data_IF_755736371609
#
_entry.id   IF_755736371609
#
_cell.length_a   1.000
_cell.length_b   1.000
_cell.length_c   1.000
_cell.angle_alpha   90.00
_cell.angle_beta   90.00
_cell.angle_gamma   90.00
#
_symmetry.space_group_name_H-M   'P 1'
#
loop_
_entity.id
_entity.type
_entity.pdbx_description
1 polymer ?
#
# COMPACT_ATOMS: atom_id res chain seq x y z
N UNK A 1 -12.70 -6.68 18.80
CA UNK A 1 -13.23 -5.76 17.52
C UNK A 1 -12.56 -5.26 17.15
N UNK A 2 -12.88 -4.82 15.68
CA UNK A 2 -11.72 -4.49 14.70
C UNK A 2 -11.22 -3.30 14.81
N UNK A 3 -9.75 -3.04 14.81
CA UNK A 3 -9.30 -1.76 14.62
C UNK A 3 -10.03 -0.72 13.72
N UNK A 4 -10.13 0.66 13.23
CA UNK A 4 -10.05 0.88 11.96
C UNK A 4 -9.42 0.71 10.84
N UNK A 5 -7.55 0.91 11.19
CA UNK A 5 -7.09 0.46 10.09
C UNK A 5 -7.23 -1.05 9.83
N UNK A 6 -7.33 -2.01 10.78
CA UNK A 6 -7.48 -3.62 10.81
C UNK A 6 -9.06 -3.82 9.73
N UNK A 7 -10.06 -3.22 10.14
CA UNK A 7 -11.52 -3.52 9.28
C UNK A 7 -11.15 -2.41 7.77
N UNK A 8 -9.98 -1.32 7.57
CA UNK A 8 -9.56 -1.00 6.48
C UNK A 8 -9.44 -2.09 5.57
N UNK A 9 -7.93 -2.99 6.36
CA UNK A 9 -7.02 -3.75 5.72
C UNK A 9 -7.94 -5.08 5.04
N UNK A 10 -9.45 -5.75 6.05
CA UNK A 10 -10.09 -6.49 5.39
C UNK A 10 -11.14 -5.98 4.62
N UNK A 11 -11.34 -4.60 4.17
CA UNK A 11 -11.69 -3.74 3.07
C UNK A 11 -11.54 -3.82 1.91
N UNK A 12 -10.17 -3.97 2.09
CA UNK A 12 -9.42 -4.01 0.85
C UNK A 12 -8.97 -5.77 0.14
N UNK A 13 -8.64 -6.36 1.70
CA UNK A 13 -8.79 -8.53 1.05
C UNK A 13 -9.66 -8.61 0.24
N UNK A 14 -10.93 -8.03 0.78
CA UNK A 14 -11.95 -8.84 0.30
C UNK A 14 -12.92 -7.89 -0.83
N UNK A 15 -12.16 -6.91 -1.30
CA UNK A 15 -13.04 -6.51 -2.25
C UNK A 15 -14.62 -5.59 -1.86
N UNK A 16 -14.49 -5.53 -0.46
CA UNK A 16 -16.24 -5.49 -0.25
C UNK A 16 -16.19 -3.69 -0.26
N UNK A 17 -17.88 -3.12 -1.27
CA UNK A 17 -18.15 -1.93 -1.18
C UNK A 17 -18.37 -1.23 -0.12
N UNK A 18 -18.64 -0.01 0.08
CA UNK A 18 -19.35 0.62 1.39
C UNK A 18 -20.29 0.15 1.97
N UNK A 19 -21.32 -0.35 0.59
CA UNK A 19 -22.68 -0.68 1.62
C UNK A 19 -22.57 -1.65 1.83
N UNK A 20 -22.12 -2.93 1.36
CA UNK A 20 -21.61 -4.14 1.35
C UNK A 20 -21.14 -3.99 2.87
N UNK A 21 -20.03 -3.07 3.68
CA UNK A 21 -19.45 -3.40 4.93
C UNK A 21 -20.48 -2.37 5.46
N UNK A 22 -21.06 -1.53 5.46
CA UNK A 22 -22.24 -0.78 6.18
C UNK A 22 -23.39 -1.73 6.45
N UNK A 23 -23.52 -2.48 5.51
CA UNK A 23 -24.87 -4.15 5.82
C UNK A 23 -24.11 -4.75 6.87
N UNK A 24 -22.70 -5.49 6.91
CA UNK A 24 -22.39 -6.22 7.89
C UNK A 24 -21.91 -5.38 9.26
N UNK A 25 -21.65 -4.17 9.12
CA UNK A 25 -21.85 -3.38 10.38
C UNK A 25 -23.31 -3.49 11.20
N UNK A 26 -24.46 -3.31 10.81
CA UNK A 26 -25.79 -3.13 10.83
C UNK A 26 -26.01 -4.66 11.36
N UNK A 27 -25.41 -5.63 10.48
CA UNK A 27 -25.68 -6.89 10.58
C UNK A 27 -25.61 -7.45 12.09
N UNK A 28 -24.22 -7.04 12.25
CA UNK A 28 -23.45 -7.34 13.58
C UNK A 28 -24.24 -6.92 14.91
N UNK A 29 -24.66 -5.60 14.85
CA UNK A 29 -24.99 -4.49 15.55
C UNK A 29 -25.92 -5.01 15.93
N UNK A 30 -27.40 -5.47 15.30
CA UNK A 30 -28.27 -5.96 15.25
C UNK A 30 -28.35 -6.99 15.63
N UNK A 31 -27.25 -7.79 15.90
CA UNK A 31 -26.99 -9.16 16.76
C UNK A 31 -26.44 -8.87 18.46
N UNK A 32 -26.46 -7.84 18.78
CA UNK A 32 -25.79 -6.86 19.87
C UNK A 32 -24.33 -6.98 19.43
N UNK A 33 -23.52 -7.18 18.33
CA UNK A 33 -21.84 -7.33 18.03
C UNK A 33 -21.33 -6.01 18.19
N UNK A 34 -20.66 -5.69 18.21
CA UNK A 34 -20.24 -4.53 18.17
C UNK A 34 -18.44 -5.04 17.08
N UNK A 35 -18.50 -5.76 16.76
CA UNK A 35 -17.68 -6.27 16.25
C UNK A 35 -16.51 -4.97 15.12
N UNK A 36 -17.24 -4.84 14.15
CA UNK A 36 -17.31 -3.85 13.27
C UNK A 36 -16.85 -2.64 13.02
N UNK A 37 -15.87 -1.58 13.25
CA UNK A 37 -16.13 0.08 13.10
C UNK A 37 -17.03 0.75 12.47
N UNK A 38 -18.11 1.71 13.00
CA UNK A 38 -18.63 2.59 11.95
C UNK A 38 -17.99 3.02 10.73
N UNK A 39 -17.65 3.17 9.53
CA UNK A 39 -17.73 3.26 8.27
C UNK A 39 -16.86 4.58 8.42
N UNK A 40 -17.79 6.06 8.74
CA UNK A 40 -17.04 7.01 9.41
C UNK A 40 -15.88 7.23 9.68
N UNK A 41 -15.74 5.97 10.79
CA UNK A 41 -14.27 5.40 11.39
C UNK A 41 -12.98 5.13 10.52
N UNK A 42 -13.30 4.31 9.31
CA UNK A 42 -12.73 3.75 8.76
C UNK A 42 -12.42 4.20 7.34
N UNK A 43 -13.19 5.06 7.13
CA UNK A 43 -12.91 6.85 5.89
C UNK A 43 -11.91 7.55 6.78
N UNK A 44 -12.15 7.93 7.90
CA UNK A 44 -10.75 8.95 8.75
C UNK A 44 -9.51 7.69 8.24
N UNK A 45 -9.29 6.15 8.57
CA UNK A 45 -7.85 5.39 8.64
C UNK A 45 -7.95 5.80 7.03
N UNK A 46 -8.55 5.87 6.17
CA UNK A 46 -8.21 5.73 4.67
C UNK A 46 -7.93 7.41 4.22
N UNK A 47 -8.16 8.48 5.06
CA UNK A 47 -7.37 9.67 4.81
C UNK A 47 -5.91 9.82 5.04
N UNK A 48 -5.78 8.65 6.43
CA UNK A 48 -4.23 8.72 6.97
C UNK A 48 -3.78 7.88 5.31
N UNK A 49 -3.64 7.37 4.70
CA UNK A 49 -3.28 7.01 3.18
C UNK A 49 -2.70 8.16 2.19
N UNK A 50 -3.08 9.17 2.46
CA UNK A 50 -3.00 10.12 1.28
C UNK A 50 -2.43 11.18 1.62
N UNK A 51 -1.05 11.77 1.20
CA UNK A 51 -0.25 12.86 1.16
C UNK A 51 -1.69 14.04 1.34
N UNK A 52 -0.96 15.09 1.60
CA UNK A 52 -1.79 16.61 1.18
C UNK A 52 -2.17 16.84 0.10
N UNK A 53 -3.68 17.22 -0.25
CA UNK A 53 -4.60 17.60 -0.81
C UNK A 53 -3.73 18.65 -2.18
N UNK A 54 -3.10 19.29 -1.64
CA UNK A 54 -2.01 20.26 -2.11
C UNK A 54 -1.20 19.82 -2.97
N UNK A 55 -0.62 18.32 -3.06
CA UNK A 55 -0.06 17.63 -3.55
C UNK A 55 -0.64 16.95 -4.72
N UNK A 56 -1.45 16.93 -4.77
CA UNK A 56 -2.80 15.75 -5.70
C UNK A 56 -3.16 17.07 -6.87
N UNK A 57 -2.78 16.59 -7.60
CA UNK A 57 -3.23 16.78 -8.91
C UNK A 57 -4.13 16.27 -10.04
N UNK A 58 -5.40 15.91 -10.19
CA UNK A 58 -6.16 15.22 -10.88
C UNK A 58 -7.10 16.51 -12.01
N UNK A 59 -6.46 15.18 -13.17
CA UNK A 59 -7.15 16.00 -14.56
C UNK A 59 -8.01 14.97 -15.34
N UNK A 60 -9.06 15.30 -16.65
CA UNK A 60 -9.70 13.91 -16.96
C UNK A 60 -8.57 12.79 -17.59
N UNK A 61 -7.61 13.09 -18.10
CA UNK A 61 -6.60 12.11 -18.63
C UNK A 61 -6.23 11.45 -17.64
N UNK A 62 -5.17 12.22 -16.49
CA UNK A 62 -4.20 11.68 -15.51
C UNK A 62 -4.73 12.09 -13.84
N UNK A 63 -4.32 11.57 -13.19
CA UNK A 63 -4.02 12.01 -11.84
C UNK A 63 -2.38 11.72 -11.37
N UNK A 64 -2.22 13.10 -10.79
CA UNK A 64 -0.34 12.75 -10.13
C UNK A 64 -0.01 13.26 -8.88
N UNK A 65 0.42 12.99 -8.14
CA UNK A 65 1.05 13.36 -6.53
C UNK A 65 2.81 13.30 -6.75
N UNK A 66 3.31 14.91 -6.27
CA UNK A 66 4.08 15.21 -6.38
C UNK A 66 5.12 14.33 -5.97
N UNK A 67 6.35 13.61 -6.23
CA UNK A 67 7.06 12.82 -5.69
C UNK A 67 7.65 12.87 -4.35
N UNK A 68 8.35 13.86 -3.93
CA UNK A 68 8.86 14.40 -2.61
C UNK A 68 7.63 14.18 -1.80
N UNK A 69 6.36 14.42 -1.64
CA UNK A 69 5.36 14.52 -0.93
C UNK A 69 5.16 13.14 -0.70
N UNK A 70 5.21 12.30 -1.80
CA UNK A 70 4.67 10.57 -1.69
C UNK A 70 5.69 9.99 -0.54
N UNK A 71 6.68 10.31 -1.33
CA UNK A 71 8.01 9.89 -0.71
C UNK A 71 7.83 10.03 1.26
N UNK A 72 8.12 11.26 1.55
CA UNK A 72 7.77 11.52 3.24
C UNK A 72 6.52 10.99 3.36
N UNK A 73 5.60 11.25 2.87
CA UNK A 73 4.30 10.40 3.16
C UNK A 73 4.68 8.42 3.85
N UNK A 74 5.34 8.00 2.68
CA UNK A 74 5.71 7.04 2.81
C UNK A 74 6.58 6.81 3.85
N UNK A 75 7.49 7.26 3.96
CA UNK A 75 8.78 7.34 5.21
C UNK A 75 7.86 7.48 6.59
N UNK A 76 6.95 8.52 6.63
CA UNK A 76 6.19 8.48 7.75
C UNK A 76 5.27 7.32 7.78
N UNK A 77 4.76 6.68 6.82
CA UNK A 77 3.99 5.92 7.35
C UNK A 77 4.58 4.59 7.99
N UNK A 78 5.89 4.02 6.76
CA UNK A 78 6.67 3.25 7.61
C UNK A 78 6.90 2.84 8.77
N UNK A 79 7.64 4.53 9.29
CA UNK A 79 7.75 4.83 10.96
C UNK A 79 6.53 4.55 11.85
N UNK A 80 5.24 4.45 11.42
CA UNK A 80 4.42 3.82 12.33
C UNK A 80 3.95 2.98 12.20
N UNK A 81 4.86 1.78 11.89
CA UNK A 81 4.86 0.09 11.81
C UNK A 81 6.18 -0.13 13.27
N UNK A 82 5.53 -0.64 13.99
CA UNK A 82 5.97 -1.11 15.61
C UNK A 82 6.86 -2.12 15.69
N UNK A 83 6.41 -2.88 15.14
CA UNK A 83 7.45 -4.53 14.88
C UNK A 83 8.50 -5.08 14.14
N UNK A 84 8.63 -4.04 13.05
CA UNK A 84 9.65 -4.43 12.13
C UNK A 84 11.08 -3.50 12.48
N UNK A 85 10.56 -2.90 13.71
CA UNK A 85 11.78 -1.88 13.91
C UNK A 85 13.29 -2.28 14.82
N UNK A 86 12.38 -2.78 15.40
CA UNK A 86 13.14 -3.73 16.68
C UNK A 86 13.84 -5.14 15.94
N UNK A 87 13.64 -5.58 14.97
CA UNK A 87 14.04 -6.45 14.24
C UNK A 87 15.26 -6.19 13.75
N UNK A 88 15.07 -4.67 12.59
CA UNK A 88 15.76 -4.36 11.31
C UNK A 88 16.96 -3.66 12.43
N UNK A 89 16.39 -3.10 13.79
CA UNK A 89 17.70 -2.48 14.35
C UNK A 89 18.15 -3.15 14.99
N UNK A 90 18.07 -3.92 16.30
CA UNK A 90 19.01 -5.42 16.30
C UNK A 90 19.92 -6.16 15.37
N UNK A 91 19.61 -6.06 13.85
CA UNK A 91 20.77 -6.55 13.12
C UNK A 91 21.43 -5.42 12.55
N UNK A 92 21.41 -4.12 12.90
CA UNK A 92 22.62 -3.03 12.45
C UNK A 92 23.80 -2.84 13.08
N UNK A 93 23.01 -2.79 14.71
CA UNK A 93 23.97 -2.50 15.76
C UNK A 93 25.38 -3.29 16.34
N UNK A 94 25.16 -4.63 15.70
CA UNK A 94 26.36 -5.54 16.00
C UNK A 94 27.04 -5.46 15.39
N UNK A 95 27.01 -5.40 13.45
CA UNK A 95 27.97 -5.47 13.02
C UNK A 95 28.47 -4.27 12.28
N UNK A 96 28.18 -3.05 12.50
CA UNK A 96 28.63 -1.60 12.15
C UNK A 96 29.65 -1.17 13.18
N UNK A 97 29.39 -1.38 14.86
CA UNK A 97 29.98 -0.88 15.34
C UNK A 97 31.86 -1.44 15.05
N UNK A 98 31.89 -2.30 14.92
CA UNK A 98 33.14 -3.20 15.17
C UNK A 98 33.52 -2.70 13.45
N UNK A 99 32.74 -2.48 12.20
CA UNK A 99 33.40 -2.55 11.06
C UNK A 99 33.91 -1.02 11.01
N UNK A 100 33.32 0.04 11.84
CA UNK A 100 33.17 1.46 11.85
C UNK A 100 34.88 1.93 12.56
N UNK A 101 34.76 1.20 13.70
CA UNK A 101 35.84 1.72 14.46
C UNK A 101 37.18 1.42 13.74
N UNK A 102 37.09 0.03 13.20
CA UNK A 102 38.26 -0.65 12.49
C UNK A 102 38.39 0.26 11.15
N UNK A 103 38.02 1.05 10.24
CA UNK A 103 38.02 1.91 9.32
C UNK A 103 38.46 2.92 10.26
N UNK A 104 37.50 3.69 11.18
CA UNK A 104 38.91 4.56 12.00
C UNK A 104 40.09 4.42 12.06
N UNK A 105 40.57 3.84 12.11
CA UNK A 105 42.15 3.59 12.50
C UNK A 105 42.96 3.17 11.11
N UNK A 106 41.82 2.95 9.89
CA UNK A 106 42.40 3.08 8.83
C UNK A 106 42.35 4.54 7.89
N UNK A 107 42.86 5.16 7.55
CA UNK A 107 43.29 6.33 6.65
C UNK A 107 42.52 7.31 6.52
N UNK A 108 43.05 8.48 6.37
CA UNK A 108 42.18 9.87 5.97
C UNK A 108 42.31 10.11 4.39
N UNK A 109 41.23 11.11 4.16
CA UNK A 109 41.02 11.71 2.94
C UNK A 109 39.85 11.13 1.64
N UNK A 110 38.81 11.31 2.23
CA UNK A 110 37.76 11.20 0.69
C UNK A 110 36.41 12.13 1.08
N UNK A 111 35.74 12.93 0.26
CA UNK A 111 34.83 13.83 0.64
C UNK A 111 34.13 13.06 -0.47
N UNK A 112 32.67 13.28 -0.84
CA UNK A 112 31.69 13.12 -2.14
C UNK A 112 31.06 13.89 -2.47
N UNK A 113 30.98 14.44 -3.39
CA UNK A 113 29.70 15.88 -3.85
C UNK A 113 28.41 15.29 -4.32
N UNK A 114 27.45 16.43 -3.59
CA UNK A 114 26.08 15.27 -3.87
C UNK A 114 25.77 15.90 -5.70
N UNK A 115 25.02 15.03 -6.36
CA UNK A 115 24.98 15.00 -7.59
C UNK A 115 23.14 14.41 -7.55
N UNK A 116 22.51 15.44 -8.17
CA UNK A 116 21.07 15.63 -8.80
C UNK A 116 20.67 14.05 -9.16
N UNK A 117 19.67 13.00 -8.71
CA UNK A 117 19.05 12.38 -9.10
C UNK A 117 18.16 12.55 -9.72
N UNK A 118 17.76 12.69 -11.33
CA UNK A 118 16.49 12.93 -11.66
C UNK A 118 15.66 11.20 -12.34
N UNK A 119 14.76 11.17 -11.95
CA UNK A 119 14.23 9.33 -12.10
C UNK A 119 13.05 9.81 -12.94
N UNK A 120 12.82 10.15 -14.40
CA UNK A 120 11.77 10.10 -15.30
C UNK A 120 11.03 8.55 -15.43
N UNK A 121 10.04 8.16 -14.46
CA UNK A 121 9.31 6.81 -15.08
C UNK A 121 8.12 6.88 -16.04
N UNK A 122 8.98 6.40 -17.14
CA UNK A 122 7.89 5.75 -17.62
C UNK A 122 6.96 5.00 -17.96
N UNK A 123 5.67 4.91 -18.34
CA UNK A 123 4.61 3.97 -18.42
C UNK A 123 4.73 2.62 -19.73
N UNK A 124 5.51 2.19 -19.48
CA UNK A 124 5.52 0.61 -20.01
C UNK A 124 5.79 -0.69 -19.29
N UNK A 125 5.08 -0.97 -18.11
CA UNK A 125 4.50 -2.10 -17.94
C UNK A 125 2.74 -2.70 -18.41
N UNK A 126 2.61 -3.63 -18.96
CA UNK A 126 1.48 -3.77 -19.95
C UNK A 126 0.32 -4.48 -18.63
N UNK A 127 1.11 -5.21 -17.45
CA UNK A 127 0.19 -5.44 -16.30
C UNK A 127 -0.85 -4.32 -15.30
N UNK A 128 -0.08 -2.93 -15.44
CA UNK A 128 -0.81 -1.93 -14.69
C UNK A 128 -1.79 -1.60 -15.40
N UNK A 129 -1.90 -1.89 -17.16
CA UNK A 129 -2.77 -1.36 -17.57
C UNK A 129 -3.96 -2.34 -17.44
N UNK A 130 -3.74 -3.15 -17.26
CA UNK A 130 -5.26 -4.49 -16.87
C UNK A 130 -5.63 -4.10 -15.61
N UNK A 131 -4.67 -3.91 -14.52
CA UNK A 131 -5.43 -3.41 -13.13
C UNK A 131 -6.44 -2.35 -13.14
N UNK A 132 -5.66 -1.36 -13.84
CA UNK A 132 -6.11 -0.20 -14.17
C UNK A 132 -7.79 0.09 -14.53
N UNK A 133 -8.05 -0.99 -15.57
CA UNK A 133 -8.77 -1.33 -16.53
C UNK A 133 -10.22 -1.87 -15.82
N UNK A 134 -9.79 -3.32 -15.59
CA UNK A 134 -11.16 -3.85 -14.27
C UNK A 134 -11.36 -3.00 -12.59
N UNK A 135 -10.69 -2.21 -12.16
CA UNK A 135 -10.35 -1.46 -11.28
C UNK A 135 -11.84 -0.05 -12.17
N UNK A 136 -11.39 0.26 -13.13
CA UNK A 136 -12.33 1.39 -13.60
C UNK A 136 -14.05 0.67 -14.06
N UNK A 137 -14.08 -0.48 -14.50
CA UNK A 137 -15.35 -1.39 -14.67
C UNK A 137 -16.17 -1.55 -13.31
N UNK A 138 -15.43 -2.18 -11.98
CA UNK A 138 -15.95 -2.25 -10.53
C UNK A 138 -16.60 -0.62 -10.05
N UNK A 139 -15.65 0.34 -10.02
CA UNK A 139 -15.59 1.68 -9.02
C UNK A 139 -16.44 2.52 -10.01
N UNK A 140 -16.04 3.01 -11.24
CA UNK A 140 -16.19 3.92 -12.42
C UNK A 140 -17.97 3.81 -12.34
N UNK A 141 -18.84 4.38 -11.35
CA UNK A 141 -20.13 4.49 -11.43
C UNK A 141 -20.30 6.06 -11.48
N UNK A 142 -19.02 6.58 -11.23
CA UNK A 142 -19.38 8.33 -11.58
C UNK A 142 -18.88 9.03 -13.20
N UNK A 143 -20.01 9.64 -13.69
CA UNK A 143 -20.57 10.19 -14.67
C UNK A 143 -18.74 11.48 -15.45
N UNK A 144 -18.01 11.30 -14.24
CA UNK A 144 -16.73 12.38 -14.51
C UNK A 144 -15.71 11.63 -14.38
N UNK A 145 -15.19 11.38 -15.10
CA UNK A 145 -13.13 11.25 -14.93
C UNK A 145 -12.34 11.84 -14.66
N UNK A 146 -12.26 12.71 -13.86
CA UNK A 146 -11.84 13.60 -12.89
C UNK A 146 -11.71 12.69 -11.59
N UNK A 147 -13.18 12.31 -10.97
CA UNK A 147 -13.73 11.93 -9.64
C UNK A 147 -13.11 10.72 -9.98
N UNK A 148 -13.35 9.59 -10.99
CA UNK A 148 -12.69 8.41 -11.47
C UNK A 148 -11.60 8.36 -11.69
N UNK A 149 -10.64 9.16 -11.62
CA UNK A 149 -9.04 8.99 -11.90
C UNK A 149 -8.83 9.38 -10.03
N UNK A 150 -9.26 10.39 -9.30
CA UNK A 150 -9.17 10.19 -7.88
C UNK A 150 -9.48 8.76 -7.50
N UNK A 151 -10.74 8.66 -7.63
CA UNK A 151 -11.00 6.96 -6.95
C UNK A 151 -10.27 6.11 -7.20
N UNK A 152 -9.30 6.42 -8.40
CA UNK A 152 -8.05 5.43 -8.26
C UNK A 152 -7.04 5.29 -7.88
N UNK A 153 -6.58 6.85 -8.05
CA UNK A 153 -5.28 7.12 -6.99
C UNK A 153 -5.48 6.66 -5.46
N UNK A 154 -6.63 7.15 -5.15
CA UNK A 154 -6.45 6.88 -3.92
C UNK A 154 -6.96 5.69 -3.76
N UNK A 155 -7.40 4.91 -4.38
CA UNK A 155 -7.18 3.26 -3.79
C UNK A 155 -5.98 3.08 -4.12
N UNK A 156 -5.28 2.82 -5.11
CA UNK A 156 -3.58 2.72 -5.42
C UNK A 156 -2.65 3.18 -4.04
N UNK A 157 -3.01 4.71 -3.33
CA UNK A 157 -2.21 5.24 -2.48
C UNK A 157 -2.93 4.09 -1.34
N UNK A 158 -4.04 3.44 -0.78
CA UNK A 158 -4.42 2.86 -0.09
C UNK A 158 -3.69 1.08 0.29
N UNK A 159 -4.17 1.22 -1.11
CA UNK A 159 -3.15 -0.48 -1.30
C UNK A 159 -1.49 -0.43 -1.67
N UNK A 160 -1.12 0.75 -1.53
CA UNK A 160 0.60 0.56 -1.57
C UNK A 160 1.01 1.11 -0.15
N UNK A 161 0.12 1.41 0.77
CA UNK A 161 0.06 1.90 2.14
C UNK A 161 0.80 0.49 2.72
N UNK A 162 2.08 1.12 3.58
CA UNK A 162 3.31 0.09 3.96
C UNK A 162 2.77 -0.29 5.48
N UNK A 163 2.04 0.80 6.17
CA UNK A 163 1.42 0.33 7.09
C UNK A 163 -0.01 -0.40 7.15
N UNK A 164 -0.67 -0.26 6.35
CA UNK A 164 -2.14 -1.09 6.23
C UNK A 164 -1.28 -2.42 5.55
N UNK A 165 0.01 -2.55 4.54
CA UNK A 165 0.09 -3.73 4.36
C UNK A 165 0.12 -4.39 5.24
N UNK A 166 1.11 -4.56 6.68
CA UNK A 166 1.04 -5.18 8.02
C UNK A 166 0.08 -5.63 8.31
N UNK A 167 -1.26 -5.12 8.42
CA UNK A 167 -2.62 -5.23 9.21
C UNK A 167 -3.14 -6.17 8.03
N UNK A 168 -2.70 -6.14 6.79
CA UNK A 168 -3.34 -7.30 5.41
C UNK A 168 -3.47 -8.95 5.90
N UNK A 169 -4.34 -9.77 5.88
CA UNK A 169 -4.09 -11.42 5.68
C UNK A 169 -3.71 -11.35 4.67
N UNK A 170 -2.64 -11.27 3.85
CA UNK A 170 -2.44 -11.90 2.87
C UNK A 170 -2.34 -13.48 3.09
N UNK A 171 -3.55 -14.20 2.69
CA UNK A 171 -3.81 -15.29 2.45
C UNK A 171 -2.87 -15.90 1.43
N UNK A 172 -1.67 -16.46 1.74
CA UNK A 172 -0.65 -17.37 0.89
C UNK A 172 -1.74 -17.94 -0.42
N UNK A 173 -1.22 -17.22 -1.35
CA UNK A 173 -1.54 -18.21 -2.40
C UNK A 173 -1.79 -19.42 -2.73
N UNK A 174 -2.92 -20.00 -2.43
CA UNK A 174 -2.77 -21.41 -2.30
C UNK A 174 -1.63 -21.84 -4.07
N UNK A 175 -0.67 -22.42 -3.37
CA UNK A 175 0.06 -22.93 -4.70
C UNK A 175 -0.42 -24.59 -4.97
N UNK A 176 -1.12 -24.71 -6.08
CA UNK A 176 -2.30 -25.62 -6.63
C UNK A 176 -0.87 -25.98 -7.37
N UNK A 177 -0.51 -27.47 -7.16
CA UNK A 177 0.60 -28.54 -7.65
C UNK A 177 -0.04 -28.67 -8.78
N UNK A 178 0.61 -28.61 -9.97
CA UNK A 178 -0.28 -29.16 -11.16
C UNK A 178 -0.64 -30.53 -11.13
N UNK A 179 -1.47 -31.13 -11.58
CA UNK A 179 -1.52 -32.22 -11.81
C UNK A 179 -1.05 -33.25 -12.57
N UNK A 180 -0.43 -34.47 -12.18
CA UNK A 180 0.12 -35.22 -13.21
C UNK A 180 -0.27 -35.60 -14.33
N UNK A 181 -1.21 -35.05 -14.77
CA UNK A 181 -1.78 -34.89 -16.26
C UNK A 181 -1.87 -33.90 -16.96
N UNK A 182 -1.34 -32.66 -16.01
CA UNK A 182 -1.47 -31.02 -16.42
C UNK A 182 0.05 -31.64 -16.97
N UNK A 183 0.74 -31.72 -16.20
CA UNK A 183 2.51 -31.98 -16.53
C UNK A 183 2.57 -32.61 -17.99
N UNK A 184 2.04 -33.70 -18.07
CA UNK A 184 2.27 -35.01 -19.26
C UNK A 184 1.74 -33.95 -20.54
N UNK A 185 1.05 -32.93 -20.40
CA UNK A 185 0.49 -32.40 -21.54
C UNK A 185 1.31 -31.25 -21.99
N UNK A 186 2.16 -30.99 -21.20
CA UNK A 186 3.48 -29.91 -21.78
C UNK A 186 4.67 -30.82 -22.04
N UNK A 187 4.62 -31.90 -21.68
CA UNK A 187 6.24 -32.35 -22.13
C UNK A 187 5.95 -32.96 -23.84
N UNK A 188 5.51 -32.60 -25.06
CA UNK A 188 5.49 -32.94 -26.53
C UNK A 188 6.38 -32.26 -27.04
#
# INVERSE_FOLDING_TARGET
MYSADEALALMLDTDVTRDKYTLMHQGAKRKGSHLYPCYDIVRGAKKKCYPSEDCITVSESCARVTLQALLDHTTNRIAQIEEPLQIILEKETTELITTEIARSMACPHFMPRLGSWNISFTSRTAEFSNFGRSYRTKHSQQYCRVKGNRDVLNMLLCTSDPFLYTRRSITPRVQHQPTPEMVALFKD
#
